data_IF_816992893211
#
_entry.id   IF_816992893211
#
_cell.length_a   1.000
_cell.length_b   1.000
_cell.length_c   1.000
_cell.angle_alpha   90.00
_cell.angle_beta   90.00
_cell.angle_gamma   90.00
#
_symmetry.space_group_name_H-M   'P 1'
#
loop_
_entity.id
_entity.type
_entity.pdbx_description
1 polymer ?
#
# COMPACT_ATOMS: atom_id res chain seq x y z
N UNK A 1 84.65 37.05 14.16
CA UNK A 1 85.24 36.30 13.14
C UNK A 1 84.37 36.49 11.67
N UNK A 2 84.63 37.24 10.77
CA UNK A 2 84.02 37.20 9.40
C UNK A 2 82.62 37.07 8.57
N UNK A 3 81.96 37.81 8.57
CA UNK A 3 81.55 38.75 7.09
C UNK A 3 81.44 37.92 6.03
N UNK A 4 80.47 37.87 4.91
CA UNK A 4 79.70 38.88 4.74
C UNK A 4 79.21 37.71 3.90
N UNK A 5 77.85 37.83 2.75
CA UNK A 5 77.73 39.96 1.40
C UNK A 5 76.70 39.25 1.44
N UNK A 6 75.54 40.70 1.15
CA UNK A 6 74.77 40.69 0.47
C UNK A 6 74.98 40.88 -0.90
N UNK A 7 73.33 40.69 -1.62
CA UNK A 7 73.64 40.33 -2.94
C UNK A 7 71.87 40.57 -3.47
N UNK A 8 71.52 42.28 -3.63
CA UNK A 8 70.27 42.52 -4.43
C UNK A 8 69.76 42.62 -5.36
N UNK A 9 69.31 42.04 -6.19
CA UNK A 9 68.74 41.85 -7.77
C UNK A 9 67.29 42.25 -7.34
N UNK A 10 66.73 43.57 -8.25
CA UNK A 10 65.87 43.96 -8.54
C UNK A 10 65.50 43.65 -9.84
N UNK A 11 64.27 43.27 -10.38
CA UNK A 11 64.27 42.94 -11.96
C UNK A 11 62.54 43.66 -11.89
N UNK A 12 61.79 44.41 -12.44
CA UNK A 12 60.87 44.57 -13.30
C UNK A 12 59.79 44.20 -13.65
N UNK A 13 58.78 44.70 -13.60
CA UNK A 13 57.26 44.52 -13.76
C UNK A 13 57.21 44.51 -15.34
N UNK A 14 56.31 43.51 -15.48
CA UNK A 14 55.73 43.34 -17.20
C UNK A 14 54.29 43.08 -16.80
N UNK A 15 53.51 44.03 -16.70
CA UNK A 15 52.14 43.14 -17.06
C UNK A 15 51.61 42.99 -18.31
N UNK A 16 50.65 41.73 -18.54
CA UNK A 16 49.68 41.40 -19.22
C UNK A 16 48.94 41.03 -19.07
N UNK A 17 47.56 42.05 -19.17
CA UNK A 17 45.90 41.39 -19.03
C UNK A 17 45.83 40.01 -20.18
N UNK A 18 45.53 39.06 -19.72
CA UNK A 18 44.77 37.96 -20.62
C UNK A 18 43.94 37.66 -19.67
N UNK A 19 42.27 37.74 -20.38
CA UNK A 19 40.73 37.53 -19.57
C UNK A 19 40.74 35.64 -19.80
N UNK A 20 40.90 35.43 -18.02
CA UNK A 20 40.52 33.51 -18.50
C UNK A 20 39.36 33.57 -17.75
N UNK A 21 38.32 33.58 -18.99
CA UNK A 21 37.19 32.61 -18.79
C UNK A 21 36.67 31.47 -17.70
N UNK A 22 36.65 31.68 -16.56
CA UNK A 22 36.22 30.77 -15.59
C UNK A 22 35.18 29.96 -16.23
N UNK A 23 35.59 28.63 -16.53
CA UNK A 23 34.51 27.08 -16.14
C UNK A 23 34.37 27.25 -15.14
N UNK A 24 33.03 26.95 -15.12
CA UNK A 24 32.71 26.08 -13.94
C UNK A 24 33.06 25.23 -13.37
N UNK A 25 33.98 24.78 -12.44
CA UNK A 25 34.47 23.84 -11.94
C UNK A 25 33.22 22.83 -11.67
N UNK A 26 33.26 21.76 -12.50
CA UNK A 26 32.20 20.65 -11.86
C UNK A 26 32.88 20.11 -10.49
N UNK A 27 32.04 20.48 -9.59
CA UNK A 27 32.50 19.87 -8.40
C UNK A 27 32.25 18.46 -8.38
N UNK A 28 33.48 17.86 -7.69
CA UNK A 28 34.18 16.34 -7.40
C UNK A 28 33.35 15.73 -6.61
N UNK A 29 32.13 14.87 -6.88
CA UNK A 29 31.48 14.19 -7.22
C UNK A 29 32.81 13.02 -5.54
N UNK A 30 32.43 13.39 -4.26
CA UNK A 30 32.99 12.64 -3.34
C UNK A 30 32.95 11.26 -3.59
N UNK A 31 34.03 10.16 -2.77
CA UNK A 31 34.01 9.17 -3.01
C UNK A 31 32.69 8.02 -2.85
N UNK A 32 32.69 7.84 -4.16
CA UNK A 32 31.11 6.51 -3.98
C UNK A 32 30.80 6.07 -2.28
N UNK A 33 30.48 6.00 -2.06
CA UNK A 33 30.21 4.79 -0.67
C UNK A 33 30.32 3.25 -1.34
N UNK A 34 31.67 2.87 -0.91
CA UNK A 34 31.37 1.41 -1.27
C UNK A 34 30.91 0.23 -0.80
N UNK A 35 30.23 0.35 0.53
CA UNK A 35 29.17 -0.68 1.59
C UNK A 35 28.03 -0.70 0.68
N UNK A 36 27.03 -1.37 1.51
CA UNK A 36 25.90 -1.76 0.99
C UNK A 36 24.82 -0.88 0.94
N UNK A 37 24.17 -0.17 -0.23
CA UNK A 37 22.56 0.49 0.38
C UNK A 37 21.98 -0.27 1.28
N UNK A 38 21.75 0.08 2.21
CA UNK A 38 20.56 0.44 3.56
C UNK A 38 19.53 1.15 3.51
N UNK A 39 18.69 0.09 3.26
CA UNK A 39 16.84 0.27 3.51
C UNK A 39 16.35 0.01 4.93
N UNK A 40 15.50 1.00 5.38
CA UNK A 40 15.09 0.85 7.14
C UNK A 40 13.67 0.60 6.55
N UNK A 41 12.90 0.29 7.21
CA UNK A 41 11.61 -0.11 7.73
C UNK A 41 10.95 -0.71 8.53
N UNK A 42 9.98 -0.34 9.22
CA UNK A 42 9.03 -0.53 10.22
C UNK A 42 7.78 -1.47 9.56
N UNK A 43 8.17 -2.61 10.44
CA UNK A 43 6.68 -3.23 9.86
C UNK A 43 6.22 -4.46 11.16
N UNK A 44 4.68 -4.59 10.99
CA UNK A 44 3.91 -5.26 11.89
C UNK A 44 3.91 -6.53 11.96
N UNK A 45 5.05 -7.33 12.17
CA UNK A 45 5.30 -8.96 12.61
C UNK A 45 4.68 -9.00 13.64
N UNK A 46 4.02 -8.55 14.11
CA UNK A 46 3.24 -8.93 15.54
C UNK A 46 2.08 -8.18 15.39
N UNK A 47 0.68 -8.41 16.46
CA UNK A 47 -0.32 -7.78 16.49
C UNK A 47 -1.39 -7.77 16.10
N UNK A 48 -2.20 -6.67 15.68
CA UNK A 48 -3.67 -6.76 14.60
C UNK A 48 -3.19 -7.19 13.08
N UNK A 49 -2.39 -5.80 12.49
CA UNK A 49 -1.81 -6.29 11.40
C UNK A 49 -0.67 -7.58 10.55
N UNK A 50 -0.40 -8.39 11.79
CA UNK A 50 0.80 -9.19 11.61
C UNK A 50 0.91 -9.59 10.17
N UNK A 51 -0.60 -10.27 9.78
CA UNK A 51 -0.44 -10.94 8.18
C UNK A 51 -0.25 -10.01 7.25
N UNK A 52 -0.52 -8.45 7.05
CA UNK A 52 0.12 -7.38 6.05
C UNK A 52 1.59 -6.95 6.45
N UNK A 53 1.58 -7.08 7.57
CA UNK A 53 3.39 -6.64 7.83
C UNK A 53 4.45 -8.00 7.20
N UNK A 54 3.97 -9.17 7.47
CA UNK A 54 4.59 -10.10 7.30
C UNK A 54 4.87 -10.22 5.86
N UNK A 55 3.44 -10.11 4.85
CA UNK A 55 3.26 -9.87 3.31
C UNK A 55 3.99 -8.65 3.00
N UNK A 56 4.33 -7.89 3.60
CA UNK A 56 5.05 -6.62 3.25
C UNK A 56 6.58 -6.96 3.49
N UNK A 57 6.62 -7.55 4.35
CA UNK A 57 8.39 -8.50 4.68
C UNK A 57 8.59 -9.29 3.19
N UNK A 58 7.86 -9.94 3.51
CA UNK A 58 7.90 -11.15 1.81
C UNK A 58 8.55 -10.07 0.74
N UNK A 59 7.69 -9.24 0.81
CA UNK A 59 7.38 -8.25 -1.06
C UNK A 59 8.98 -7.51 -0.79
N UNK A 60 9.36 -7.11 0.72
CA UNK A 60 10.49 -6.24 0.43
C UNK A 60 11.77 -7.55 0.06
N UNK A 61 11.93 -8.23 1.13
CA UNK A 61 12.77 -9.23 1.07
C UNK A 61 13.04 -10.26 -0.70
N UNK A 62 12.11 -10.27 -1.36
CA UNK A 62 11.89 -10.78 -2.24
C UNK A 62 12.46 -9.87 -3.40
N UNK A 63 12.22 -8.70 -3.43
CA UNK A 63 12.60 -7.26 -4.36
C UNK A 63 14.39 -7.31 -4.16
N UNK A 64 14.57 -7.49 -2.46
CA UNK A 64 16.15 -7.12 -2.08
C UNK A 64 16.78 -8.22 -2.94
N UNK A 65 16.40 -9.49 -3.16
CA UNK A 65 17.21 -10.80 -3.08
C UNK A 65 17.13 -10.47 -4.88
N UNK A 66 16.05 -10.22 -5.16
CA UNK A 66 16.13 -9.96 -7.30
C UNK A 66 16.96 -9.18 -7.45
N UNK A 67 16.95 -7.92 -6.96
CA UNK A 67 18.01 -7.00 -7.54
C UNK A 67 19.54 -7.71 -7.19
N UNK A 68 19.70 -7.94 -5.58
CA UNK A 68 21.05 -8.53 -5.69
C UNK A 68 21.90 -10.04 -5.96
N UNK A 69 20.65 -10.21 -6.61
CA UNK A 69 20.86 -11.92 -8.00
C UNK A 69 21.62 -11.04 -9.32
N UNK A 70 21.06 -9.75 -9.52
CA UNK A 70 21.63 -8.76 -10.92
C UNK A 70 22.42 -8.03 -10.45
N UNK A 71 23.58 -8.60 -9.28
CA UNK A 71 24.33 -7.36 -8.90
C UNK A 71 23.82 -6.15 -8.39
N UNK A 72 23.08 -6.06 -7.69
CA UNK A 72 22.18 -4.89 -6.94
C UNK A 72 22.52 -3.34 -7.80
N UNK A 73 21.82 -1.91 -6.66
CA UNK A 73 22.15 -0.80 -7.09
C UNK A 73 23.31 -0.06 -7.19
N UNK A 74 23.52 0.57 -8.53
CA UNK A 74 24.92 1.14 -8.81
C UNK A 74 26.39 0.30 -8.27
N UNK A 75 26.41 -1.04 -8.59
CA UNK A 75 26.88 -2.45 -8.03
C UNK A 75 27.02 -2.65 -6.42
N UNK A 76 26.14 -1.91 -5.58
CA UNK A 76 26.10 -2.18 -4.59
C UNK A 76 25.00 -2.93 -3.97
N UNK A 77 25.11 -3.63 -3.05
CA UNK A 77 24.00 -4.58 -2.79
C UNK A 77 22.94 -4.13 -1.81
N UNK A 78 22.07 -4.36 -1.94
CA UNK A 78 20.66 -3.63 -0.91
C UNK A 78 21.00 -4.69 0.10
N UNK A 79 20.91 -4.50 1.53
CA UNK A 79 20.54 -4.62 2.72
C UNK A 79 18.98 -4.02 3.14
N UNK A 80 18.26 -5.06 3.67
CA UNK A 80 17.20 -4.40 4.35
C UNK A 80 17.67 -4.49 5.58
N UNK A 81 17.07 -3.35 6.55
CA UNK A 81 16.73 -3.52 8.22
C UNK A 81 15.76 -3.02 8.63
N UNK A 82 14.83 -4.41 9.29
CA UNK A 82 13.14 -4.19 8.90
C UNK A 82 13.18 -4.33 10.77
N UNK A 83 12.43 -3.46 11.43
CA UNK A 83 12.41 -4.04 13.04
C UNK A 83 10.78 -3.33 13.13
N UNK A 84 10.40 -4.41 14.03
CA UNK A 84 8.40 -4.51 14.29
C UNK A 84 8.10 -3.61 15.26
N UNK A 85 7.46 -3.29 14.58
CA UNK A 85 6.63 -2.52 15.46
C UNK A 85 4.91 -2.53 16.38
N UNK A 86 5.03 -3.86 16.56
CA UNK A 86 4.16 -4.68 16.90
C UNK A 86 2.61 -3.79 16.64
N UNK A 87 1.79 -3.28 15.23
CA UNK A 87 0.95 -2.67 15.18
C UNK A 87 0.69 -1.56 15.59
N UNK A 88 1.92 -0.78 16.16
CA UNK A 88 1.89 0.40 17.60
C UNK A 88 2.21 1.60 16.54
N UNK A 89 0.93 2.84 16.61
CA UNK A 89 1.50 4.03 16.02
C UNK A 89 2.44 4.80 16.83
N UNK A 90 3.07 4.45 18.18
CA UNK A 90 3.91 5.24 19.01
C UNK A 90 5.41 4.56 18.82
N UNK A 91 5.22 2.84 18.05
CA UNK A 91 6.63 2.04 18.27
C UNK A 91 6.93 2.36 16.91
N UNK A 92 6.32 2.54 15.86
CA UNK A 92 6.56 2.70 14.64
C UNK A 92 7.51 4.38 14.34
N UNK A 93 6.85 5.26 15.04
CA UNK A 93 7.59 6.23 15.66
C UNK A 93 9.31 6.07 16.03
N UNK A 94 9.37 5.38 17.16
CA UNK A 94 10.66 4.98 17.78
C UNK A 94 10.95 4.93 16.98
N UNK A 95 10.99 3.29 15.94
CA UNK A 95 11.72 2.51 15.15
C UNK A 95 12.52 3.71 13.86
N UNK A 96 11.21 4.35 13.29
CA UNK A 96 12.01 5.30 12.02
C UNK A 96 12.86 6.19 12.78
N UNK A 97 12.64 6.58 14.01
CA UNK A 97 13.78 7.62 14.94
C UNK A 97 14.84 6.95 15.17
N UNK A 98 15.16 5.55 15.21
CA UNK A 98 16.30 4.53 15.27
C UNK A 98 17.23 4.96 13.70
N UNK A 99 16.38 4.56 13.07
CA UNK A 99 17.11 3.60 11.76
C UNK A 99 17.60 4.92 10.92
N UNK A 100 16.70 6.08 11.30
CA UNK A 100 17.18 7.35 10.89
C UNK A 100 18.27 8.13 11.50
N UNK A 101 18.44 7.93 12.72
CA UNK A 101 19.31 9.11 13.97
C UNK A 101 20.16 7.92 14.10
N UNK A 102 20.00 6.78 14.83
CA UNK A 102 21.27 5.67 14.84
C UNK A 102 21.72 4.59 13.58
N UNK A 103 20.74 4.17 13.35
CA UNK A 103 21.20 3.08 12.12
C UNK A 103 21.64 4.08 10.40
N UNK A 104 21.47 5.14 10.57
CA UNK A 104 21.78 5.87 9.46
C UNK A 104 21.46 5.01 8.22
N UNK A 105 20.21 4.57 7.75
CA UNK A 105 19.85 4.21 6.82
C UNK A 105 20.12 4.91 5.69
N UNK A 106 20.37 4.78 4.41
CA UNK A 106 20.10 5.27 3.18
C UNK A 106 18.86 5.51 2.63
N UNK A 107 17.75 5.28 2.98
CA UNK A 107 16.53 5.35 2.80
C UNK A 107 15.25 4.62 3.88
N UNK A 108 14.38 5.11 3.25
CA UNK A 108 13.08 4.87 4.30
C UNK A 108 11.53 4.31 3.49
N UNK A 109 11.59 2.50 3.48
CA UNK A 109 10.66 2.43 2.92
C UNK A 109 9.53 2.28 4.50
N UNK A 110 8.03 2.57 3.62
CA UNK A 110 6.89 2.35 4.51
C UNK A 110 6.50 1.27 5.50
N UNK A 111 5.50 1.51 6.33
CA UNK A 111 5.09 0.30 7.30
C UNK A 111 3.76 0.13 6.08
N UNK A 112 3.06 -0.90 6.99
CA UNK A 112 2.01 -0.74 6.49
C UNK A 112 1.03 -0.23 7.98
N UNK A 113 -0.04 0.09 7.56
CA UNK A 113 -0.88 0.54 7.01
C UNK A 113 -1.23 2.63 6.76
N UNK A 114 -2.12 2.95 6.68
CA UNK A 114 -2.46 4.60 7.17
C UNK A 114 -2.13 5.24 7.79
N UNK A 115 -2.69 4.48 9.28
CA UNK A 115 -2.38 4.66 10.52
C UNK A 115 -0.94 4.53 10.83
N UNK A 116 -0.23 3.68 10.38
CA UNK A 116 0.97 3.52 10.99
C UNK A 116 1.61 4.76 9.91
N UNK A 117 1.60 4.63 8.77
CA UNK A 117 2.56 5.35 7.51
C UNK A 117 2.27 7.15 8.17
N UNK A 118 1.75 7.75 8.57
CA UNK A 118 0.87 9.39 8.39
C UNK A 118 2.02 9.87 9.36
N UNK A 119 2.13 9.10 11.32
CA UNK A 119 3.44 9.25 11.83
C UNK A 119 4.55 8.79 11.16
N UNK A 120 4.88 7.82 10.76
CA UNK A 120 6.14 7.32 10.24
C UNK A 120 6.48 8.67 9.26
N UNK A 121 5.85 8.60 8.55
CA UNK A 121 6.53 9.79 7.52
C UNK A 121 6.74 10.86 7.91
N UNK A 122 6.18 11.64 8.92
CA UNK A 122 6.69 12.82 9.31
C UNK A 122 7.76 12.50 9.75
N UNK A 123 8.46 11.57 10.75
CA UNK A 123 9.91 11.50 11.24
C UNK A 123 10.84 11.85 9.62
N UNK A 124 10.69 11.13 8.84
CA UNK A 124 11.44 11.06 7.70
C UNK A 124 11.37 12.38 6.59
N UNK A 125 10.35 12.80 6.91
CA UNK A 125 10.30 14.16 6.76
C UNK A 125 11.36 15.00 7.06
N UNK A 126 10.77 14.95 8.53
CA UNK A 126 11.83 16.01 9.60
C UNK A 126 13.44 16.07 9.12
N UNK A 127 13.63 14.81 8.60
CA UNK A 127 14.87 14.27 8.50
C UNK A 127 15.26 14.89 7.13
N UNK A 128 14.50 14.71 6.05
CA UNK A 128 14.99 15.09 5.07
C UNK A 128 14.81 13.72 4.15
N UNK A 129 14.23 12.76 4.68
CA UNK A 129 14.05 11.69 3.82
C UNK A 129 13.40 11.51 2.80
N UNK A 130 13.62 10.61 1.67
CA UNK A 130 12.48 10.34 0.75
C UNK A 130 11.84 8.41 1.50
N UNK A 131 10.25 9.31 1.44
CA UNK A 131 9.36 7.72 2.10
C UNK A 131 8.85 7.11 1.03
N UNK A 132 9.23 6.07 0.20
CA UNK A 132 8.19 5.12 -0.19
C UNK A 132 8.01 4.47 0.25
N UNK A 133 6.25 4.08 -0.41
CA UNK A 133 5.81 3.35 0.99
C UNK A 133 4.11 2.93 -0.23
N UNK A 134 3.79 1.42 0.45
CA UNK A 134 2.53 0.90 -0.46
C UNK A 134 1.40 0.99 0.43
N UNK A 135 1.28 1.36 1.11
CA UNK A 135 -0.50 1.20 2.10
C UNK A 135 -0.40 1.96 2.80
N UNK A 136 -0.10 3.61 2.41
CA UNK A 136 -0.49 4.17 3.27
C UNK A 136 -1.33 5.58 2.22
N UNK A 137 -2.07 4.83 1.30
CA UNK A 137 -3.26 5.89 0.36
C UNK A 137 -3.70 6.52 1.06
N UNK A 138 -4.60 6.94 2.85
CA UNK A 138 -5.31 7.70 3.06
C UNK A 138 -4.80 9.31 2.55
N UNK A 139 -5.45 10.30 2.38
CA UNK A 139 -5.69 11.97 2.31
C UNK A 139 -4.92 12.09 3.66
N UNK A 140 -5.07 11.42 4.94
CA UNK A 140 -4.09 12.10 6.21
C UNK A 140 -3.16 12.18 6.39
N UNK A 141 -2.43 10.59 5.17
CA UNK A 141 -0.81 10.47 4.93
C UNK A 141 -0.19 12.01 4.61
N UNK A 142 -0.80 12.02 3.47
CA UNK A 142 -0.45 13.36 2.73
C UNK A 142 -0.92 15.05 3.15
N UNK A 143 -1.61 15.26 4.01
CA UNK A 143 -2.41 16.45 4.97
C UNK A 143 -1.94 16.66 6.09
N UNK A 144 -0.48 16.26 6.42
CA UNK A 144 0.07 16.25 7.66
C UNK A 144 1.29 17.44 7.36
N UNK A 145 1.26 18.33 8.33
CA UNK A 145 2.17 19.53 7.95
C UNK A 145 3.15 19.30 7.69
N UNK A 146 4.28 18.52 7.99
CA UNK A 146 5.58 17.72 7.82
C UNK A 146 5.48 17.50 5.82
N UNK A 147 4.43 16.33 5.88
CA UNK A 147 4.47 16.40 4.57
C UNK A 147 4.10 16.72 3.50
N UNK A 148 2.59 17.94 3.82
CA UNK A 148 2.58 19.37 3.06
C UNK A 148 3.70 20.11 2.52
N UNK A 149 4.63 20.18 3.80
CA UNK A 149 5.44 21.26 3.47
C UNK A 149 7.23 20.66 2.84
N UNK A 150 7.46 19.40 3.17
CA UNK A 150 8.46 18.62 2.11
C UNK A 150 8.41 17.68 1.20
N UNK A 151 6.89 17.20 0.67
CA UNK A 151 6.33 16.32 -0.35
C UNK A 151 7.51 15.09 -0.52
N UNK A 152 8.17 14.91 0.76
CA UNK A 152 8.53 13.44 0.81
C UNK A 152 7.92 11.95 0.52
N UNK A 153 6.54 12.48 0.52
CA UNK A 153 5.85 10.65 0.63
C UNK A 153 5.19 10.30 -0.63
N UNK A 154 6.01 9.13 -0.79
CA UNK A 154 5.29 8.58 -2.27
C UNK A 154 4.27 7.27 -2.20
N UNK A 155 3.52 6.98 -2.42
CA UNK A 155 2.78 5.94 -1.99
C UNK A 155 2.66 4.97 -3.50
N UNK A 156 2.78 4.26 -4.15
CA UNK A 156 3.03 3.04 -4.88
C UNK A 156 1.47 2.55 -5.39
N UNK A 157 0.54 2.65 -4.18
CA UNK A 157 -0.38 1.76 -4.21
C UNK A 157 -1.14 2.25 -4.93
N UNK A 158 -2.88 2.61 -4.44
CA UNK A 158 -4.08 3.21 -5.07
C UNK A 158 -4.86 4.47 -4.12
N UNK A 159 -4.61 5.63 -4.40
CA UNK A 159 -5.36 6.35 -3.56
C UNK A 159 -6.70 5.99 -3.12
N UNK A 160 -7.05 5.68 -1.87
CA UNK A 160 -7.90 5.36 -1.03
C UNK A 160 -9.28 5.88 -1.36
N UNK A 161 -9.20 7.01 -1.78
CA UNK A 161 -10.86 7.43 -2.27
C UNK A 161 -11.55 7.28 -3.16
N UNK A 162 -10.85 7.01 -3.82
CA UNK A 162 -11.59 6.15 -5.70
C UNK A 162 -11.30 4.70 -5.25
N UNK A 163 -10.65 4.03 -4.64
CA UNK A 163 -11.10 2.30 -4.31
C UNK A 163 -12.22 1.81 -4.76
N UNK A 164 -13.58 2.48 -4.05
CA UNK A 164 -14.91 1.66 -4.47
C UNK A 164 -15.62 2.36 -5.53
N UNK A 165 -14.99 3.07 -6.20
CA UNK A 165 -15.43 3.98 -7.16
C UNK A 165 -16.19 2.71 -8.37
N UNK A 166 -15.11 1.56 -8.82
CA UNK A 166 -16.19 0.44 -9.06
C UNK A 166 -17.10 -0.31 -9.40
N UNK A 167 -17.29 -0.29 -7.79
CA UNK A 167 -18.05 -0.73 -7.27
C UNK A 167 -19.78 -0.14 -6.96
N UNK A 168 -19.49 1.59 -7.19
CA UNK A 168 -20.22 2.42 -7.67
C UNK A 168 -20.83 2.51 -8.79
N UNK A 169 -19.74 2.52 -9.73
CA UNK A 169 -20.44 2.64 -11.25
C UNK A 169 -21.63 1.18 -11.50
N UNK A 170 -20.68 0.17 -10.67
CA UNK A 170 -21.90 -1.03 -10.96
C UNK A 170 -22.99 -1.23 -10.82
N UNK A 171 -23.43 -0.42 -9.26
CA UNK A 171 -24.54 -0.43 -8.95
C UNK A 171 -25.60 0.45 -9.55
N UNK A 172 -24.71 1.89 -10.07
CA UNK A 172 -25.46 2.84 -11.13
C UNK A 172 -25.61 2.59 -12.23
N UNK A 173 -24.98 1.19 -13.27
CA UNK A 173 -26.11 0.76 -14.30
C UNK A 173 -26.38 -0.11 -14.27
N UNK A 174 -27.22 -0.92 -13.06
CA UNK A 174 -28.24 -1.08 -12.88
C UNK A 174 -29.58 -0.31 -13.08
N UNK A 175 -30.91 -0.88 -13.59
CA UNK A 175 -31.97 -0.62 -14.02
C UNK A 175 -32.28 -0.42 -12.74
N UNK A 176 -32.87 1.36 -12.37
CA UNK A 176 -33.16 1.92 -11.65
C UNK A 176 -34.08 1.47 -10.56
N UNK A 177 -35.35 0.29 -11.18
CA UNK A 177 -36.57 -0.42 -11.01
C UNK A 177 -35.83 -1.92 -10.18
N UNK A 178 -34.11 -2.57 -9.87
CA UNK A 178 -33.24 -2.86 -9.16
C UNK A 178 -32.92 -2.57 -8.41
N UNK A 179 -32.49 -0.94 -8.59
CA UNK A 179 -32.05 -0.42 -6.91
C UNK A 179 -32.65 -0.05 -6.33
N UNK A 180 -33.95 0.71 -6.65
CA UNK A 180 -34.61 0.70 -6.42
C UNK A 180 -35.12 0.47 -4.81
N UNK A 181 -35.06 -1.09 -4.91
CA UNK A 181 -35.48 -1.84 -4.05
C UNK A 181 -34.20 -2.86 -2.61
N UNK A 182 -33.08 -1.94 -3.17
CA UNK A 182 -31.82 -2.17 -2.79
C UNK A 182 -31.76 -1.15 -1.34
N UNK A 183 -31.21 -1.45 -0.07
CA UNK A 183 -30.83 -0.87 0.86
C UNK A 183 -29.29 -1.24 1.35
N UNK A 184 -28.43 -0.23 1.67
CA UNK A 184 -26.50 -0.15 2.17
C UNK A 184 -26.78 -0.03 3.29
N UNK A 185 -25.91 -0.45 4.07
CA UNK A 185 -24.85 -0.26 5.39
C UNK A 185 -23.72 0.12 5.59
N UNK A 186 -23.08 1.25 5.81
CA UNK A 186 -22.05 1.27 6.36
C UNK A 186 -21.20 1.57 7.08
N UNK A 187 -20.80 0.41 8.06
CA UNK A 187 -20.36 0.06 9.16
C UNK A 187 -18.58 0.20 8.83
N UNK A 188 -17.91 0.85 9.82
CA UNK A 188 -16.36 1.69 9.45
C UNK A 188 -15.95 1.53 10.37
N UNK A 189 -14.52 0.80 10.69
CA UNK A 189 -13.54 0.79 12.02
C UNK A 189 -13.27 2.52 12.15
N UNK A 190 -12.62 2.97 13.05
CA UNK A 190 -12.03 4.17 13.26
C UNK A 190 -10.56 4.23 12.78
N UNK A 191 -10.61 4.18 11.54
CA UNK A 191 -9.02 3.95 10.72
C UNK A 191 -9.15 5.17 9.60
N UNK A 192 -8.28 5.65 9.07
CA UNK A 192 -7.97 6.62 8.22
C UNK A 192 -8.13 6.23 6.66
N UNK A 193 -7.57 4.65 6.59
CA UNK A 193 -7.66 4.18 5.57
C UNK A 193 -9.39 3.77 5.13
N UNK A 194 -10.24 3.01 6.23
CA UNK A 194 -11.47 2.68 6.54
C UNK A 194 -12.14 3.66 5.53
N UNK A 195 -12.28 4.89 6.73
CA UNK A 195 -13.06 6.21 6.38
C UNK A 195 -13.62 6.35 5.09
N UNK A 196 -12.83 6.83 4.68
CA UNK A 196 -12.90 7.97 3.35
C UNK A 196 -13.92 6.61 2.10
N UNK A 197 -13.48 5.66 1.74
CA UNK A 197 -14.23 5.18 0.57
C UNK A 197 -15.03 4.63 1.00
N UNK A 198 -15.71 4.48 2.27
CA UNK A 198 -17.14 4.21 2.74
C UNK A 198 -17.52 5.09 2.75
N UNK A 199 -17.58 6.15 3.38
CA UNK A 199 -17.93 7.78 3.17
C UNK A 199 -18.37 8.16 1.66
N UNK A 200 -17.49 8.20 0.58
CA UNK A 200 -17.32 7.75 -0.43
C UNK A 200 -19.07 7.40 -1.31
N UNK A 201 -18.68 6.03 -1.45
CA UNK A 201 -19.55 4.70 -1.27
C UNK A 201 -21.18 5.33 -0.74
N UNK A 202 -21.20 5.87 0.37
CA UNK A 202 -22.36 6.29 1.80
C UNK A 202 -23.12 7.06 0.37
N UNK A 203 -22.02 7.98 0.38
CA UNK A 203 -22.68 9.44 -0.50
C UNK A 203 -23.28 9.15 -1.84
N UNK A 204 -22.25 8.73 -2.60
CA UNK A 204 -22.74 8.10 -4.16
C UNK A 204 -23.71 7.01 -4.21
N UNK A 205 -24.37 6.41 -3.13
CA UNK A 205 -24.92 4.98 -3.58
C UNK A 205 -26.45 5.42 -3.01
N UNK A 206 -26.51 6.89 -1.64
CA UNK A 206 -27.70 7.86 -1.73
C UNK A 206 -28.08 8.31 -3.00
N UNK A 207 -27.13 9.22 -3.93
CA UNK A 207 -27.22 9.42 -4.65
C UNK A 207 -27.98 8.65 -5.80
N UNK A 208 -27.67 7.51 -5.95
CA UNK A 208 -28.24 6.76 -6.71
C UNK A 208 -29.58 6.23 -6.19
N UNK A 209 -29.85 6.77 -5.57
CA UNK A 209 -31.39 6.00 -4.80
C UNK A 209 -31.42 4.76 -4.29
N UNK A 210 -30.56 4.47 -3.46
CA UNK A 210 -30.33 2.99 -2.72
C UNK A 210 -30.32 3.73 -1.24
N UNK A 211 -31.13 3.27 -0.91
CA UNK A 211 -31.54 3.65 0.70
C UNK A 211 -30.62 3.40 2.02
N UNK A 212 -30.39 3.82 2.27
CA UNK A 212 -29.48 4.14 3.99
C UNK A 212 -29.96 3.46 4.82
N UNK A 213 -29.66 1.98 5.35
CA UNK A 213 -29.92 1.42 6.65
C UNK A 213 -29.16 1.66 7.81
N UNK A 214 -28.99 2.35 9.03
CA UNK A 214 -28.79 3.08 9.91
C UNK A 214 -28.90 3.06 11.51
N UNK A 215 -28.23 2.59 12.13
CA UNK A 215 -28.23 2.47 13.71
C UNK A 215 -27.28 3.40 14.29
N UNK A 216 -27.91 3.68 16.02
CA UNK A 216 -26.84 4.82 16.54
C UNK A 216 -25.43 3.63 16.27
N UNK A 217 -25.24 2.98 16.43
CA UNK A 217 -24.05 1.74 16.72
C UNK A 217 -23.17 1.60 15.81
N UNK A 218 -23.92 2.37 14.32
CA UNK A 218 -23.17 2.07 12.79
C UNK A 218 -22.94 3.34 13.15
N UNK A 219 -23.14 4.87 12.91
CA UNK A 219 -23.88 5.85 12.67
C UNK A 219 -22.48 6.45 12.77
N UNK A 220 -21.49 5.96 13.49
CA UNK A 220 -20.10 6.58 13.87
C UNK A 220 -19.42 5.37 14.00
N UNK A 221 -18.39 5.58 13.04
CA UNK A 221 -16.81 4.38 13.07
C UNK A 221 -16.74 3.78 14.66
N UNK A 222 -16.58 2.61 14.21
CA UNK A 222 -16.31 1.45 15.67
C UNK A 222 -14.82 1.50 16.08
N UNK A 223 -14.33 1.87 17.48
CA UNK A 223 -13.16 1.30 17.60
C UNK A 223 -12.60 -0.06 16.82
N UNK A 224 -11.54 0.34 16.70
CA UNK A 224 -10.21 -0.50 16.06
C UNK A 224 -9.73 -1.46 16.77
N UNK A 225 -10.83 -2.22 17.70
CA UNK A 225 -10.34 -3.49 18.65
C UNK A 225 -11.14 -4.22 18.41
N UNK A 226 -10.89 -5.89 19.00
CA UNK A 226 -11.58 -6.66 18.51
C UNK A 226 -12.92 -6.61 19.48
N UNK A 227 -13.20 -6.24 20.78
CA UNK A 227 -14.37 -6.11 21.51
C UNK A 227 -15.02 -4.99 20.57
N UNK A 228 -14.68 -4.82 19.77
CA UNK A 228 -15.87 -3.33 19.06
C UNK A 228 -16.74 -4.35 17.82
N UNK A 229 -15.52 -5.18 17.25
CA UNK A 229 -16.38 -5.87 15.68
C UNK A 229 -17.59 -6.96 15.95
N UNK A 230 -17.99 -6.99 17.15
CA UNK A 230 -19.15 -8.38 17.42
C UNK A 230 -20.62 -7.10 17.39
N UNK A 231 -20.22 -5.92 18.04
CA UNK A 231 -21.42 -5.29 18.66
C UNK A 231 -22.11 -4.74 16.90
N UNK A 232 -20.56 -4.14 16.43
CA UNK A 232 -20.99 -3.07 15.37
C UNK A 232 -22.00 -4.17 14.05
N UNK A 233 -21.07 -6.04 14.41
CA UNK A 233 -21.76 -6.62 13.16
C UNK A 233 -23.16 -7.13 13.57
N UNK A 234 -23.90 -7.09 14.64
CA UNK A 234 -24.87 -7.15 15.30
C UNK A 234 -26.00 -6.18 15.05
N UNK A 235 -25.33 -5.30 15.07
CA UNK A 235 -26.30 -3.55 14.64
C UNK A 235 -26.66 -3.86 13.28
N UNK A 236 -25.26 -4.15 12.32
CA UNK A 236 -25.74 -4.48 10.86
C UNK A 236 -27.13 -5.43 10.30
N UNK A 237 -26.41 -6.69 11.08
CA UNK A 237 -27.49 -7.82 10.93
C UNK A 237 -29.23 -7.60 11.33
N UNK A 238 -29.14 -6.89 12.15
CA UNK A 238 -30.67 -6.70 13.23
C UNK A 238 -31.20 -5.30 11.84
N UNK A 239 -30.74 -4.90 10.85
CA UNK A 239 -31.26 -3.69 10.11
C UNK A 239 -31.19 -4.65 8.73
N UNK A 240 -31.02 -5.76 8.46
CA UNK A 240 -30.77 -7.06 7.65
C UNK A 240 -30.86 -5.56 5.65
N UNK A 241 -29.57 -4.92 5.77
CA UNK A 241 -29.19 -4.40 4.46
C UNK A 241 -28.81 -5.64 3.42
N UNK A 242 -29.71 -4.96 2.36
CA UNK A 242 -28.95 -5.96 1.05
C UNK A 242 -28.16 -5.57 0.44
N UNK A 243 -27.08 -4.44 1.06
CA UNK A 243 -25.42 -4.10 0.60
C UNK A 243 -24.59 -3.98 2.06
N UNK A 244 -23.63 -5.02 2.28
CA UNK A 244 -22.60 -4.12 3.13
C UNK A 244 -21.72 -3.29 2.69
N UNK A 245 -21.09 -2.47 2.87
CA UNK A 245 -19.53 -1.96 2.46
C UNK A 245 -19.00 -1.55 4.04
N UNK A 246 -18.10 -2.50 3.77
CA UNK A 246 -17.35 -2.55 5.40
C UNK A 246 -16.38 -1.94 4.84
N UNK A 247 -16.10 -0.97 6.15
CA UNK A 247 -14.71 0.28 6.14
C UNK A 247 -14.16 -0.97 7.15
N UNK A 248 -12.35 -1.63 6.37
CA UNK A 248 -11.85 -2.56 7.54
C UNK A 248 -10.42 -2.34 6.57
N UNK A 249 -9.52 -2.70 7.66
CA UNK A 249 -8.18 -2.29 7.67
C UNK A 249 -7.58 -4.08 7.59
N UNK A 250 -8.25 -4.94 8.40
CA UNK A 250 -7.87 -6.44 8.19
C UNK A 250 -8.57 -7.27 8.44
N UNK A 251 -7.92 -8.70 8.24
CA UNK A 251 -9.03 -10.16 8.27
C UNK A 251 -9.39 -10.03 9.32
N UNK A 252 -9.20 -10.33 10.75
CA UNK A 252 -10.22 -10.43 11.96
C UNK A 252 -11.36 -9.01 11.64
N UNK A 253 -11.53 -8.31 11.64
CA UNK A 253 -12.79 -7.61 11.27
C UNK A 253 -13.66 -8.54 10.63
N UNK A 254 -13.24 -8.47 9.38
CA UNK A 254 -14.10 -9.01 8.37
C UNK A 254 -14.91 -10.20 8.80
N UNK A 255 -13.56 -11.19 9.22
CA UNK A 255 -13.82 -12.36 9.92
C UNK A 255 -15.41 -12.31 11.44
N UNK A 256 -15.15 -11.79 12.05
CA UNK A 256 -16.00 -11.50 13.27
C UNK A 256 -17.13 -10.71 12.11
N UNK A 257 -17.81 -9.62 11.81
CA UNK A 257 -18.57 -9.91 10.70
C UNK A 257 -19.42 -10.64 10.03
N UNK A 258 -18.31 -11.68 9.63
CA UNK A 258 -18.55 -12.51 8.58
C UNK A 258 -19.60 -13.70 10.27
N UNK A 259 -18.48 -14.22 10.64
CA UNK A 259 -19.13 -15.01 11.92
C UNK A 259 -20.51 -14.72 12.73
N UNK A 260 -20.48 -13.48 12.86
CA UNK A 260 -21.93 -12.99 13.48
C UNK A 260 -22.72 -12.86 12.71
N UNK A 261 -22.96 -12.92 11.12
CA UNK A 261 -23.97 -12.45 10.03
C UNK A 261 -24.19 -14.32 10.00
N UNK A 262 -23.18 -15.15 9.68
CA UNK A 262 -23.72 -16.56 9.80
C UNK A 262 -24.68 -17.09 10.98
N UNK A 263 -24.07 -16.54 12.28
CA UNK A 263 -24.91 -17.05 13.75
C UNK A 263 -26.32 -16.54 13.49
N UNK A 264 -26.52 -15.02 13.00
CA UNK A 264 -27.72 -14.58 12.71
C UNK A 264 -28.59 -14.93 11.73
N UNK A 265 -28.07 -16.07 10.67
CA UNK A 265 -28.46 -16.30 9.83
C UNK A 265 -29.05 -15.02 8.81
N UNK A 266 -28.34 -14.22 8.64
CA UNK A 266 -28.67 -13.13 8.05
C UNK A 266 -27.12 -13.45 6.53
N UNK A 267 -27.75 -12.59 5.47
CA UNK A 267 -27.07 -12.85 4.38
C UNK A 267 -26.82 -11.84 3.69
N UNK A 268 -25.87 -10.73 3.28
CA UNK A 268 -26.48 -9.46 2.36
C UNK A 268 -26.36 -10.23 1.15
N UNK A 269 -26.77 -9.30 -0.30
CA UNK A 269 -26.49 -9.65 -1.82
C UNK A 269 -25.23 -9.21 -2.29
N UNK A 270 -25.02 -7.98 -1.44
CA UNK A 270 -23.28 -7.99 -1.80
C UNK A 270 -22.65 -7.52 -0.51
N UNK A 271 -21.76 -8.00 -0.49
CA UNK A 271 -20.51 -7.82 0.76
C UNK A 271 -19.07 -7.43 0.19
N UNK A 272 -19.32 -5.63 0.44
CA UNK A 272 -17.71 -5.63 -0.18
C UNK A 272 -16.93 -4.76 1.00
N UNK A 273 -15.99 -5.30 1.00
CA UNK A 273 -14.97 -4.66 2.40
C UNK A 273 -13.52 -4.14 2.13
N UNK A 274 -13.46 -3.06 2.42
CA UNK A 274 -12.43 -2.18 2.03
C UNK A 274 -10.35 -2.66 2.08
N UNK A 275 -10.47 -3.54 3.22
CA UNK A 275 -9.19 -4.34 2.80
C UNK A 275 -9.74 -6.03 3.64
N UNK A 276 -9.47 -6.99 3.85
CA UNK A 276 -9.08 -7.91 4.50
C UNK A 276 -9.14 -9.39 3.31
N UNK A 277 -10.20 -8.89 2.65
CA UNK A 277 -10.40 -9.94 1.76
C UNK A 277 -9.71 -10.43 0.76
N UNK A 278 -8.35 -9.23 0.43
CA UNK A 278 -7.51 -9.24 -0.52
C UNK A 278 -6.04 -10.07 0.21
N UNK A 279 -6.47 -10.62 1.63
CA UNK A 279 -4.77 -11.08 1.91
C UNK A 279 -5.02 -12.84 1.72
N UNK A 280 -5.58 -12.82 0.47
CA UNK A 280 -4.91 -14.22 -0.14
C UNK A 280 -5.46 -15.61 0.73
N UNK A 281 -4.23 -16.03 0.79
CA UNK A 281 -4.26 -17.50 1.67
C UNK A 281 -4.96 -17.16 3.12
N UNK A 282 -4.46 -15.68 3.80
CA UNK A 282 -4.79 -15.87 5.12
C UNK A 282 -6.15 -15.20 5.59
N UNK A 283 -6.71 -15.00 4.02
CA UNK A 283 -8.06 -14.48 4.57
C UNK A 283 -9.26 -16.01 4.51
N UNK A 284 -8.75 -16.63 3.32
CA UNK A 284 -9.61 -18.20 3.37
C UNK A 284 -9.12 -18.95 4.41
N UNK A 285 -8.17 -19.24 4.78
CA UNK A 285 -8.02 -19.90 5.81
C UNK A 285 -8.73 -19.28 7.25
N UNK A 286 -9.24 -18.20 7.29
CA UNK A 286 -9.44 -17.73 8.61
C UNK A 286 -11.00 -17.82 8.76
N UNK A 287 -11.22 -17.46 7.14
CA UNK A 287 -13.28 -17.66 7.06
C UNK A 287 -13.80 -18.74 6.56
N UNK A 288 -12.65 -19.69 5.98
CA UNK A 288 -13.19 -20.99 5.41
C UNK A 288 -13.75 -20.49 3.67
N UNK A 289 -12.92 -21.30 3.12
CA UNK A 289 -13.04 -21.30 1.43
C UNK A 289 -14.29 -21.19 1.16
N UNK A 290 -15.51 -22.22 1.15
CA UNK A 290 -17.16 -21.85 1.24
C UNK A 290 -17.36 -20.34 1.38
N UNK A 291 -17.30 -19.78 3.09
CA UNK A 291 -17.55 -18.76 3.09
C UNK A 291 -17.07 -17.70 2.51
N UNK A 292 -15.81 -17.33 2.06
CA UNK A 292 -15.46 -15.97 1.40
C UNK A 292 -16.14 -16.03 -0.17
N UNK A 293 -16.29 -17.33 -0.86
CA UNK A 293 -17.24 -16.82 -2.10
C UNK A 293 -18.63 -15.99 -1.92
N UNK A 294 -18.48 -15.07 -2.92
CA UNK A 294 -19.22 -13.29 -2.97
C UNK A 294 -18.42 -12.49 -2.15
N UNK A 295 -17.53 -12.42 -1.47
CA UNK A 295 -17.11 -11.41 -0.38
C UNK A 295 -16.13 -10.82 -1.49
N UNK A 296 -16.19 -9.49 -1.55
CA UNK A 296 -15.89 -8.36 -2.73
C UNK A 296 -14.49 -7.53 -1.70
N UNK A 297 -13.89 -6.93 -2.47
CA UNK A 297 -12.51 -6.16 -1.92
C UNK A 297 -12.34 -5.46 -3.18
N UNK A 298 -12.06 -3.93 -3.22
CA UNK A 298 -11.50 -3.11 -4.15
C UNK A 298 -10.05 -3.19 -3.92
N UNK A 299 -8.85 -3.44 -5.14
CA UNK A 299 -7.69 -3.35 -5.11
C UNK A 299 -6.98 -3.17 -6.19
N UNK A 300 -6.08 -2.34 -6.42
CA UNK A 300 -5.13 -2.06 -7.59
C UNK A 300 -4.37 -3.16 -8.40
N UNK A 301 -4.20 -4.09 -8.02
CA UNK A 301 -3.53 -5.62 -8.16
C UNK A 301 -4.22 -6.79 -7.60
N UNK A 302 -3.78 -7.80 -8.28
CA UNK A 302 -4.28 -9.72 -8.36
C UNK A 302 -2.97 -10.59 -8.59
N UNK A 303 -2.95 -11.16 -8.31
CA UNK A 303 -1.85 -12.55 -9.04
C UNK A 303 -1.91 -12.60 -10.08
N UNK A 304 -3.11 -12.63 -11.05
CA UNK A 304 -2.90 -13.81 -12.26
C UNK A 304 -3.20 -11.78 -13.44
N UNK A 305 -2.67 -11.37 -12.74
CA UNK A 305 -2.59 -9.53 -13.19
C UNK A 305 -1.80 -9.92 -14.74
N UNK A 306 -1.84 -9.51 -15.92
CA UNK A 306 -1.33 -10.04 -17.41
C UNK A 306 -0.49 -8.89 -17.23
N UNK A 307 0.65 -9.16 -16.29
CA UNK A 307 2.17 -8.15 -16.53
C UNK A 307 3.44 -9.18 -16.20
N UNK A 308 4.07 -8.85 -17.50
CA UNK A 308 5.05 -10.35 -17.26
C UNK A 308 6.61 -10.00 -15.80
N UNK A 309 6.30 -9.29 -15.48
CA UNK A 309 6.90 -8.53 -14.06
C UNK A 309 6.32 -9.08 -12.75
N UNK A 310 4.52 -9.24 -12.95
CA UNK A 310 3.44 -9.31 -12.08
C UNK A 310 4.33 -11.03 -12.08
N UNK A 311 3.77 -12.15 -12.97
CA UNK A 311 3.74 -13.27 -13.09
C UNK A 311 5.18 -13.84 -12.92
N UNK A 312 6.80 -12.76 -12.98
CA UNK A 312 7.90 -13.71 -12.68
C UNK A 312 7.53 -13.16 -10.90
N UNK A 313 7.18 -12.19 -10.39
CA UNK A 313 7.44 -12.10 -8.80
C UNK A 313 6.23 -13.09 -8.65
N UNK A 314 5.54 -13.30 -8.80
CA UNK A 314 4.36 -14.27 -7.88
C UNK A 314 4.86 -16.03 -8.22
N UNK A 315 5.88 -16.33 -9.14
CA UNK A 315 6.18 -17.34 -9.25
C UNK A 315 7.20 -18.03 -8.54
N UNK A 316 8.13 -16.89 -8.55
CA UNK A 316 9.35 -16.78 -7.44
C UNK A 316 8.71 -16.68 -6.13
N UNK A 317 7.44 -15.96 -5.57
CA UNK A 317 7.04 -15.93 -4.47
C UNK A 317 6.67 -17.09 -4.19
N UNK A 318 5.40 -17.94 -5.12
CA UNK A 318 4.96 -19.03 -4.68
C UNK A 318 6.46 -20.72 -4.52
N UNK A 319 7.53 -20.54 -5.33
CA UNK A 319 8.77 -21.22 -5.33
C UNK A 319 9.15 -20.68 -3.67
N UNK A 320 9.39 -19.69 -3.79
CA UNK A 320 10.24 -19.40 -1.75
C UNK A 320 9.23 -19.75 -0.75
N UNK A 321 7.96 -19.36 -0.81
CA UNK A 321 6.61 -19.70 0.26
C UNK A 321 5.86 -20.55 -0.12
N UNK A 322 5.86 -21.27 -0.86
CA UNK A 322 4.74 -22.10 -1.49
C UNK A 322 3.22 -21.67 -1.77
N UNK A 323 2.39 -22.42 -1.31
CA UNK A 323 0.97 -21.97 -1.68
C UNK A 323 0.51 -21.90 -3.17
N UNK A 324 -0.26 -21.31 -3.78
CA UNK A 324 -1.00 -21.14 -4.79
C UNK A 324 -0.73 -19.98 -5.49
N UNK A 325 -0.60 -19.57 -6.40
CA UNK A 325 -0.69 -18.34 -7.45
C UNK A 325 -1.80 -17.57 -7.13
N UNK A 326 -2.87 -17.41 -6.75
CA UNK A 326 -4.06 -16.75 -6.82
C UNK A 326 -4.25 -16.80 -5.23
N UNK A 327 -3.48 -17.17 -4.60
CA UNK A 327 -3.10 -16.88 -2.81
C UNK A 327 -2.05 -16.54 -2.73
N UNK A 328 -1.27 -15.55 -3.69
CA UNK A 328 -0.70 -14.57 -3.09
C UNK A 328 -0.84 -13.04 -2.94
N UNK A 329 -0.62 -12.56 -1.41
CA UNK A 329 -1.34 -11.33 -1.01
C UNK A 329 -0.63 -10.25 -1.86
N UNK A 330 -1.97 -9.48 -1.89
CA UNK A 330 -1.49 -8.01 -2.66
C UNK A 330 -0.40 -7.40 -2.10
N UNK A 331 -0.60 -7.43 -0.71
CA UNK A 331 1.11 -6.71 -0.14
C UNK A 331 2.29 -6.94 -0.52
N UNK A 332 2.50 -8.21 -0.88
CA UNK A 332 3.66 -8.57 -1.48
C UNK A 332 4.17 -7.75 -3.03
N UNK A 333 3.06 -7.57 -3.54
CA UNK A 333 2.97 -6.76 -5.14
C UNK A 333 3.07 -5.48 -4.18
N UNK A 334 2.41 -4.93 -3.48
CA UNK A 334 2.77 -3.11 -3.50
C UNK A 334 4.54 -2.98 -2.48
N UNK A 335 4.51 -3.87 -0.97
CA UNK A 335 6.07 -3.59 -1.04
C UNK A 335 6.87 -4.15 -2.23
N UNK A 336 7.02 -5.13 -2.83
CA UNK A 336 8.13 -5.49 -4.47
C UNK A 336 7.94 -4.00 -4.95
N UNK A 337 6.86 -3.61 -5.66
CA UNK A 337 7.21 -2.19 -6.54
C UNK A 337 7.29 -0.68 -5.86
N UNK A 338 7.12 -1.02 -4.29
CA UNK A 338 8.56 0.13 -3.34
C UNK A 338 9.84 0.38 -3.86
N UNK A 339 9.94 -1.04 -3.30
CA UNK A 339 11.49 -1.90 -4.06
C UNK A 339 11.93 -0.91 -4.90
N UNK A 340 11.05 -1.44 -6.15
CA UNK A 340 11.09 -1.17 -7.95
C UNK A 340 11.23 0.12 -8.02
N UNK A 341 10.60 0.96 -7.92
CA UNK A 341 10.60 2.66 -7.46
C UNK A 341 11.34 3.56 -6.86
N UNK A 342 11.94 2.63 -5.94
CA UNK A 342 13.18 3.21 -4.80
C UNK A 342 14.28 3.00 -5.88
N UNK A 343 14.76 1.75 -7.10
CA UNK A 343 16.13 1.15 -7.58
C UNK A 343 15.63 1.90 -9.11
N UNK A 344 14.66 2.82 -9.39
CA UNK A 344 14.82 3.10 -10.41
C UNK A 344 15.21 4.57 -9.79
N UNK A 345 14.60 5.16 -9.49
CA UNK A 345 14.90 6.32 -8.27
C UNK A 345 16.82 6.23 -8.08
N UNK A 346 17.37 5.74 -7.47
CA UNK A 346 18.38 5.40 -7.13
C UNK A 346 19.52 5.54 -8.53
N UNK A 347 19.01 4.97 -9.58
CA UNK A 347 19.73 4.41 -10.77
C UNK A 347 19.62 5.56 -11.96
N UNK A 348 18.65 6.44 -11.60
CA UNK A 348 18.11 7.56 -12.24
C UNK A 348 18.87 8.99 -11.89
N UNK A 349 19.22 8.97 -10.46
CA UNK A 349 19.69 9.86 -9.82
C UNK A 349 21.55 9.74 -9.67
N UNK A 350 21.64 8.23 -9.68
CA UNK A 350 23.14 7.90 -9.78
C UNK A 350 23.67 7.87 -8.15
N UNK A 351 23.19 7.65 -6.96
CA UNK A 351 23.07 7.59 -5.74
C UNK A 351 21.60 7.54 -4.39
N UNK A 352 22.03 7.71 -3.37
CA UNK A 352 21.10 7.99 -2.33
C UNK A 352 20.76 8.76 -1.58
N UNK A 353 20.99 9.87 -2.38
CA UNK A 353 21.08 11.52 -2.34
C UNK A 353 19.32 11.37 -2.14
N UNK A 354 18.58 11.61 -0.87
CA UNK A 354 17.51 11.67 -0.39
C UNK A 354 16.84 13.12 -1.26
N UNK A 355 17.52 14.09 -1.55
CA UNK A 355 16.66 15.37 -1.72
C UNK A 355 16.95 15.01 -3.72
N UNK A 356 17.59 14.69 -4.33
CA UNK A 356 17.92 14.23 -5.41
C UNK A 356 16.31 13.05 -5.67
N UNK A 357 16.24 12.27 -4.82
CA UNK A 357 15.79 11.08 -5.43
C UNK A 357 14.02 11.58 -5.23
N UNK A 358 13.94 12.55 -3.99
CA UNK A 358 12.72 13.33 -3.92
C UNK A 358 12.16 13.79 -5.11
N UNK A 359 13.26 14.94 -5.80
CA UNK A 359 13.01 15.88 -7.04
C UNK A 359 12.99 14.79 -7.91
N UNK A 360 13.15 13.49 -8.32
CA UNK A 360 12.81 12.84 -9.01
C UNK A 360 11.99 12.36 -9.30
N UNK A 361 11.44 11.94 -8.25
CA UNK A 361 9.97 11.10 -7.60
C UNK A 361 8.82 12.02 -8.16
N UNK A 362 9.45 13.44 -7.97
CA UNK A 362 8.39 14.68 -8.42
C UNK A 362 8.13 14.75 -9.75
N UNK A 363 9.17 14.37 -10.77
CA UNK A 363 9.02 14.85 -12.15
C UNK A 363 8.18 14.11 -12.70
N UNK A 364 7.24 13.54 -12.26
CA UNK A 364 6.19 12.84 -13.14
C UNK A 364 6.97 11.57 -14.07
N UNK A 365 7.98 11.27 -14.14
CA UNK A 365 8.44 10.25 -14.97
C UNK A 365 7.46 8.61 -14.16
N UNK A 366 7.26 7.92 -15.70
CA UNK A 366 6.20 6.81 -15.46
C UNK A 366 7.08 5.63 -14.82
N UNK A 367 6.83 5.43 -13.61
CA UNK A 367 7.90 3.80 -13.50
C UNK A 367 7.41 2.65 -13.36
N UNK A 368 8.09 1.73 -14.23
CA UNK A 368 7.79 0.79 -14.20
C UNK A 368 7.63 -0.42 -13.02
N UNK A 369 6.29 -1.38 -12.78
CA UNK A 369 6.53 -2.21 -11.29
C UNK A 369 5.48 -3.43 -11.81
N UNK A 370 5.73 -4.12 -10.75
CA UNK A 370 4.59 -5.08 -10.77
C UNK A 370 3.12 -5.40 -10.68
N UNK A 371 2.82 -3.85 -10.17
CA UNK A 371 1.40 -3.51 -10.27
C UNK A 371 1.39 -2.65 -11.61
N UNK A 372 2.10 -2.55 -12.44
CA UNK A 372 1.78 -1.70 -13.08
C UNK A 372 2.81 -0.01 -13.67
N UNK A 373 2.34 1.16 -14.56
CA UNK A 373 3.00 1.72 -14.14
C UNK A 373 2.45 2.56 -12.60
N UNK A 374 3.38 3.34 -12.39
CA UNK A 374 3.23 4.22 -11.04
C UNK A 374 3.77 5.57 -11.74
N UNK A 375 2.89 6.46 -11.05
CA UNK A 375 3.45 7.93 -11.85
C UNK A 375 2.90 8.94 -10.42
N UNK A 376 3.79 9.86 -9.59
CA UNK A 376 3.39 10.00 -8.81
C UNK A 376 2.66 12.14 -9.53
N UNK A 377 2.03 12.28 -8.51
CA UNK A 377 1.45 14.07 -8.59
C UNK A 377 1.91 14.38 -7.47
N UNK A 378 1.13 15.81 -7.78
CA UNK A 378 1.92 16.79 -6.79
C UNK A 378 2.17 16.19 -5.23
N UNK A 379 1.46 15.24 -4.89
CA UNK A 379 1.34 15.29 -3.45
C UNK A 379 2.28 13.95 -2.69
N UNK A 380 2.31 13.04 -4.24
CA UNK A 380 3.22 11.37 -4.08
C UNK A 380 2.35 10.75 -3.96
N UNK A 381 1.02 10.97 -4.74
CA UNK A 381 -0.13 9.57 -4.83
C UNK A 381 0.58 9.50 -6.34
N UNK A 382 -0.11 7.57 -6.37
CA UNK A 382 0.46 7.11 -7.66
C UNK A 382 -0.96 7.34 -8.55
N UNK A 383 -1.10 8.74 -9.36
CA UNK A 383 -2.01 9.43 -10.14
C UNK A 383 -2.36 8.30 -11.59
N UNK A 384 -1.45 6.80 -11.35
CA UNK A 384 -1.52 6.13 -13.01
C UNK A 384 -2.27 4.52 -12.37
N UNK A 385 -2.34 4.90 -11.12
CA UNK A 385 -3.46 4.13 -10.36
C UNK A 385 -4.82 3.60 -10.67
N UNK A 386 -5.10 2.38 -11.10
CA UNK A 386 -6.39 2.35 -11.68
C UNK A 386 -6.88 1.29 -10.18
N UNK A 387 -8.61 1.54 -10.04
CA UNK A 387 -9.36 0.47 -8.97
C UNK A 387 -9.78 -0.15 -9.67
N UNK A 388 -9.88 -1.64 -9.29
CA UNK A 388 -10.46 -2.73 -9.42
C UNK A 388 -10.86 -3.28 -8.58
N UNK A 389 -12.18 -4.35 -8.35
CA UNK A 389 -13.09 -4.99 -7.61
C UNK A 389 -13.00 -6.27 -7.79
N UNK A 390 -12.48 -7.17 -6.99
CA UNK A 390 -12.30 -8.42 -6.77
C UNK A 390 -13.29 -9.04 -6.44
N UNK A 391 -13.28 -10.20 -6.30
CA UNK A 391 -14.64 -11.28 -5.33
C UNK A 391 -13.94 -12.76 -5.61
N UNK A 392 -13.71 -13.57 -3.92
CA UNK A 392 -14.05 -14.59 -4.17
C UNK A 392 -15.03 -15.43 -4.72
N UNK A 393 -14.69 -16.19 -5.76
CA UNK A 393 -16.01 -17.47 -6.41
C UNK A 393 -15.22 -19.01 -6.24
N UNK A 394 -16.05 -19.56 -6.45
CA UNK A 394 -16.16 -21.28 -6.47
C UNK A 394 -15.15 -21.40 -7.91
N UNK A 395 -14.29 -22.17 -7.61
CA UNK A 395 -13.21 -22.57 -9.17
C UNK A 395 -14.37 -23.82 -9.81
N UNK A 396 -14.35 -23.53 -11.22
CA UNK A 396 -14.81 -24.44 -11.88
C UNK A 396 -14.73 -26.09 -11.30
N UNK A 397 -14.00 -26.81 -10.64
CA UNK A 397 -13.71 -27.59 -10.55
C UNK A 397 -13.41 -28.09 -8.65
N UNK A 398 -14.64 -28.50 -8.11
CA UNK A 398 -13.66 -28.69 -7.28
C UNK A 398 -13.89 -27.67 -5.42
N UNK A 399 -13.77 -27.99 -4.55
CA UNK A 399 -13.92 -27.14 -3.53
C UNK A 399 -12.85 -25.77 -3.19
N UNK A 400 -12.32 -25.58 -4.18
CA UNK A 400 -10.88 -24.48 -4.38
C UNK A 400 -12.08 -23.15 -4.55
N UNK A 401 -10.95 -22.05 -4.13
CA UNK A 401 -11.79 -20.78 -4.96
C UNK A 401 -10.57 -20.33 -5.14
N UNK A 402 -11.29 -18.84 -6.19
CA UNK A 402 -10.20 -18.24 -7.18
C UNK A 402 -10.61 -16.82 -6.77
N UNK A 403 -9.70 -16.20 -6.57
CA UNK A 403 -10.15 -14.24 -6.21
C UNK A 403 -9.49 -13.63 -7.59
N UNK A 404 -11.06 -13.34 -8.04
CA UNK A 404 -11.46 -13.02 -9.65
C UNK A 404 -11.80 -11.50 -9.68
N UNK A 405 -10.57 -10.77 -10.94
CA UNK A 405 -11.44 -9.55 -11.28
C UNK A 405 -12.71 -9.43 -11.61
N UNK A 406 -13.93 -8.59 -10.82
CA UNK A 406 -15.52 -8.55 -11.64
C UNK A 406 -15.78 -7.09 -12.34
N UNK A 407 -15.17 -6.17 -11.61
CA UNK A 407 -14.81 -4.90 -11.86
C UNK A 407 -13.91 -3.70 -12.05
N UNK A 408 -13.66 -3.52 -13.33
CA UNK A 408 -15.03 -2.67 -14.16
C UNK A 408 -15.39 -4.09 -15.03
N UNK A 409 -16.40 -4.39 -15.40
CA UNK A 409 -16.94 -5.08 -16.49
C UNK A 409 -16.72 -4.64 -17.72
N UNK A 410 -16.20 -5.41 -19.05
CA UNK A 410 -15.78 -5.61 -20.08
C UNK A 410 -14.32 -5.44 -20.69
N UNK A 411 -13.64 -4.95 -19.19
CA UNK A 411 -12.20 -5.52 -19.40
C UNK A 411 -11.56 -6.41 -19.75
N UNK A 412 -10.73 -6.52 -20.21
CA UNK A 412 -9.83 -7.94 -20.93
C UNK A 412 -9.60 -9.08 -19.50
N UNK A 413 -9.74 -9.88 -19.20
CA UNK A 413 -9.59 -10.90 -17.81
C UNK A 413 -10.44 -10.82 -16.64
N UNK A 414 -11.88 -10.00 -17.19
CA UNK A 414 -12.93 -9.85 -16.06
C UNK A 414 -13.82 -10.73 -15.71
N UNK A 415 -13.87 -11.27 -14.65
CA UNK A 415 -14.50 -12.25 -15.02
C UNK A 415 -16.50 -12.19 -14.51
N UNK A 416 -17.16 -12.72 -14.78
CA UNK A 416 -18.69 -12.37 -14.18
C UNK A 416 -18.74 -12.06 -12.31
N UNK A 417 -19.37 -11.18 -11.99
CA UNK A 417 -19.36 -10.96 -10.58
C UNK A 417 -20.77 -11.77 -10.55
N UNK A 418 -20.40 -12.46 -8.79
CA UNK A 418 -22.13 -13.07 -8.34
C UNK A 418 -22.98 -11.62 -8.00
N UNK A 419 -23.78 -11.43 -8.01
CA UNK A 419 -24.66 -10.54 -7.89
C UNK A 419 -25.58 -10.74 -6.23
N UNK A 420 -25.85 -11.97 -5.87
CA UNK A 420 -25.94 -12.17 -4.63
C UNK A 420 -25.01 -13.48 -4.25
N UNK A 421 -24.32 -13.20 -2.76
CA UNK A 421 -23.52 -13.51 -2.03
C UNK A 421 -24.14 -15.07 -1.77
N UNK A 422 -23.66 -16.14 -1.88
CA UNK A 422 -23.96 -17.80 -1.31
C UNK A 422 -24.01 -17.91 0.32
N UNK A 423 -25.64 -18.37 0.68
CA UNK A 423 -25.47 -18.69 2.05
C UNK A 423 -24.34 -18.66 2.81
N UNK A 424 -24.05 -18.52 3.81
CA UNK A 424 -22.82 -19.56 4.75
C UNK A 424 -22.80 -20.48 5.08
N UNK A 425 -21.44 -21.22 5.00
CA UNK A 425 -21.38 -22.38 5.14
C UNK A 425 -21.15 -22.57 6.48
N UNK A 426 -21.85 -22.88 7.51
CA UNK A 426 -22.52 -23.60 9.10
C UNK A 426 -21.26 -24.67 9.71
N UNK A 427 -20.91 -25.19 8.24
CA UNK A 427 -20.37 -26.62 9.03
C UNK A 427 -18.80 -26.37 9.17
N UNK A 428 -18.29 -25.36 8.67
CA UNK A 428 -16.91 -25.02 8.28
C UNK A 428 -16.37 -24.68 9.93
N UNK A 429 -14.79 -23.90 10.00
CA UNK A 429 -14.69 -23.43 11.20
C UNK A 429 -15.11 -22.06 11.36
N UNK A 430 -15.85 -21.76 10.80
CA UNK A 430 -16.34 -20.04 10.91
C UNK A 430 -17.85 -20.19 11.92
N UNK A 431 -17.75 -21.61 12.18
CA UNK A 431 -19.41 -22.04 12.48
C UNK A 431 -19.84 -22.07 13.92
N UNK A 432 -17.88 -22.23 14.40
CA UNK A 432 -18.22 -22.80 15.76
C UNK A 432 -18.10 -21.59 17.12
#
# INVERSE_FOLDING_TARGET
MAMGAVALSVGVLAACSSGGSSTPSAGAAGPASTGPITIGASLSLHGGFSADGVAFQQGYELWAKDVNAHGGLLGRQVKLKILDDDSSPTQVVTNYQMLINSDHVDLTFGPFSSLLTAPASQVAARAGYAFVEGAGGAPSVFDTPANQADHNVFDVSLPVEDTIMPFVDYLGSLPVSARAHLSAAYPMAQDPFADPPVQLAKQKLQALGIRTDSSPAIANPFPEQPSSYGPAALAVAALHPEIVVLGSTDVPTVQEFMKVFAQKHYTPKMFIAAAGPDQGAAFTSAVGAGNAVGMMVPNGWFPLFNNAASKKMVDEYVQLHGGTKSGVNADVAEAYSVGQVAAQAIQATGGTDNTAIIKYLHSGVPLATVQGSVQFNSLGENGAAASFVFQWQRHKTGSQVDFVQVLPQGVAGTGSILATKPAWDTTGPAGG
#
